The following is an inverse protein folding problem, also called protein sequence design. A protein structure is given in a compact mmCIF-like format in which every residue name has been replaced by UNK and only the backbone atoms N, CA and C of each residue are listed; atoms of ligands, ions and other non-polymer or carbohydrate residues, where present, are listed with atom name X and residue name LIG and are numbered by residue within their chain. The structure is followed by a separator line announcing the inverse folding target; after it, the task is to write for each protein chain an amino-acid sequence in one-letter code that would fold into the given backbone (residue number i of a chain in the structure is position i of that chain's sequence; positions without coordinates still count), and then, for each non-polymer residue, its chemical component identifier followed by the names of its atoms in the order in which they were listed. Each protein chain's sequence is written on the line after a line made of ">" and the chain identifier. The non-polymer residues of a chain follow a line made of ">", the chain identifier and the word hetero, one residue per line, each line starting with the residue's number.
data_IF_843801468979
#
_entry.id   IF_843801468979
#
_cell.length_a   1.000
_cell.length_b   1.000
_cell.length_c   1.000
_cell.angle_alpha   90.00
_cell.angle_beta   90.00
_cell.angle_gamma   90.00
#
_symmetry.space_group_name_H-M   'P 1'
#
loop_
_entity.id
_entity.type
_entity.pdbx_description
1 polymer ?
#
# COMPACT_ATOMS: atom_id res chain seq x y z
N UNK A 1 37.18 -3.64 13.56
CA UNK A 1 37.55 -3.92 12.17
C UNK A 1 36.37 -4.32 11.52
N UNK A 2 35.82 -3.98 10.45
CA UNK A 2 34.86 -4.96 9.91
C UNK A 2 35.14 -5.74 8.48
N UNK A 3 34.50 -6.53 7.96
CA UNK A 3 34.99 -7.12 7.00
C UNK A 3 34.44 -6.95 5.49
N UNK A 4 34.47 -6.50 4.34
CA UNK A 4 33.81 -6.86 3.15
C UNK A 4 34.05 -7.41 2.33
N UNK A 5 33.13 -8.13 1.68
CA UNK A 5 32.60 -9.01 0.90
C UNK A 5 32.02 -8.83 -0.35
N UNK A 6 32.73 -8.03 -1.55
CA UNK A 6 32.05 -7.97 -2.75
C UNK A 6 31.94 -8.79 -3.93
N UNK A 7 31.24 -8.27 -4.96
CA UNK A 7 31.41 -8.17 -6.05
C UNK A 7 30.92 -6.97 -7.01
N UNK A 8 29.23 -7.30 -7.46
CA UNK A 8 28.86 -6.09 -8.27
C UNK A 8 28.80 -4.66 -7.41
N UNK A 9 28.88 -4.55 -6.33
CA UNK A 9 29.01 -3.00 -5.83
C UNK A 9 29.83 -3.10 -4.98
N UNK A 10 31.36 -3.05 -5.27
CA UNK A 10 32.48 -2.99 -4.61
C UNK A 10 32.72 -1.53 -4.39
N UNK A 11 32.84 -0.42 -5.40
CA UNK A 11 32.94 0.88 -5.77
C UNK A 11 32.20 1.63 -4.71
N UNK A 12 30.67 1.07 -4.42
CA UNK A 12 29.97 1.74 -3.49
C UNK A 12 30.31 1.14 -1.93
N UNK A 13 30.43 0.38 -2.10
CA UNK A 13 30.70 -0.65 -0.32
C UNK A 13 32.23 0.46 0.14
N UNK A 14 33.23 0.26 -1.38
CA UNK A 14 34.60 1.24 -0.59
C UNK A 14 34.67 2.54 -0.65
N UNK A 15 33.63 3.33 -0.95
CA UNK A 15 33.14 4.29 -0.72
C UNK A 15 32.86 5.02 0.71
N UNK A 16 32.11 3.78 1.57
CA UNK A 16 31.26 4.03 2.70
C UNK A 16 32.27 4.74 3.87
N UNK A 17 33.47 4.74 3.82
CA UNK A 17 34.31 5.27 4.86
C UNK A 17 34.37 4.63 6.04
N UNK A 18 33.97 3.34 5.88
CA UNK A 18 33.59 2.03 7.20
C UNK A 18 35.42 1.67 7.62
N UNK A 19 35.80 1.31 8.88
CA UNK A 19 36.83 0.35 9.39
C UNK A 19 36.80 -0.84 8.86
N UNK A 20 37.80 -1.13 7.82
CA UNK A 20 37.76 -2.50 7.51
C UNK A 20 39.17 -3.30 7.69
N UNK A 21 39.58 -4.18 8.10
CA UNK A 21 40.36 -5.45 8.21
C UNK A 21 40.81 -6.18 7.46
N UNK A 22 39.87 -6.73 6.61
CA UNK A 22 39.77 -6.99 5.17
C UNK A 22 38.81 -7.45 3.96
N UNK A 23 39.46 -7.17 2.76
CA UNK A 23 38.51 -7.38 1.96
C UNK A 23 38.27 -8.26 1.12
N UNK A 24 37.54 -9.17 0.49
CA UNK A 24 37.50 -10.11 -0.82
C UNK A 24 36.68 -9.44 -2.09
N UNK A 25 37.06 -9.98 -3.06
CA UNK A 25 36.53 -9.46 -4.25
C UNK A 25 36.29 -10.24 -5.01
N UNK A 26 35.03 -10.93 -5.55
CA UNK A 26 34.77 -11.62 -6.40
C UNK A 26 33.85 -12.66 -5.88
N UNK A 27 33.26 -13.84 -6.64
CA UNK A 27 32.18 -14.75 -6.54
C UNK A 27 32.80 -15.99 -5.92
N UNK A 28 32.42 -16.02 -4.71
CA UNK A 28 33.03 -17.41 -3.70
C UNK A 28 31.70 -18.38 -3.41
N UNK A 29 31.46 -19.21 -2.79
CA UNK A 29 30.93 -20.21 -2.36
C UNK A 29 31.26 -20.25 -1.19
N UNK A 30 29.86 -20.60 -0.32
CA UNK A 30 29.78 -20.61 1.57
C UNK A 30 30.52 -21.13 1.74
N UNK A 31 31.23 -22.41 1.49
CA UNK A 31 32.68 -23.24 2.08
C UNK A 31 33.74 -22.74 2.01
N UNK A 32 34.04 -21.81 0.53
CA UNK A 32 35.28 -21.20 0.85
C UNK A 32 35.44 -20.01 1.65
N UNK A 33 34.20 -19.22 2.08
CA UNK A 33 34.12 -18.08 2.77
C UNK A 33 34.16 -18.65 3.93
N UNK A 34 33.14 -19.62 4.97
CA UNK A 34 33.57 -19.84 5.91
C UNK A 34 34.36 -20.56 6.24
N UNK A 35 35.76 -21.23 5.51
CA UNK A 35 36.80 -21.40 5.67
C UNK A 35 37.67 -20.60 5.75
N UNK A 36 37.23 -19.59 5.19
CA UNK A 36 38.27 -18.15 4.96
C UNK A 36 38.17 -17.39 6.38
N UNK A 37 36.84 -17.55 7.02
CA UNK A 37 36.96 -17.01 8.18
C UNK A 37 36.54 -17.84 9.75
N UNK A 38 36.94 -18.96 9.49
CA UNK A 38 36.24 -19.98 10.79
C UNK A 38 37.23 -19.41 11.80
N UNK A 39 38.29 -19.12 11.97
CA UNK A 39 39.28 -18.81 13.02
C UNK A 39 39.63 -16.83 13.36
N UNK A 40 38.61 -16.39 12.36
CA UNK A 40 38.66 -15.06 12.12
C UNK A 40 37.91 -13.72 12.62
N UNK A 41 38.23 -12.75 13.65
CA UNK A 41 37.43 -12.45 14.61
C UNK A 41 37.16 -10.68 13.91
N UNK A 42 36.04 -10.46 13.66
CA UNK A 42 35.50 -9.68 13.29
C UNK A 42 34.31 -9.08 14.09
N UNK A 43 34.12 -7.50 13.80
CA UNK A 43 33.05 -6.41 14.15
C UNK A 43 31.31 -7.24 13.38
N UNK A 44 31.65 -6.58 12.20
CA UNK A 44 30.81 -6.89 10.99
C UNK A 44 31.02 -7.31 10.17
N UNK A 45 30.46 -8.27 9.39
CA UNK A 45 30.76 -8.53 8.08
C UNK A 45 29.78 -8.13 6.91
N UNK A 46 30.36 -7.33 6.07
CA UNK A 46 29.40 -6.62 4.73
C UNK A 46 29.60 -7.41 3.60
N UNK A 47 28.08 -8.09 3.42
CA UNK A 47 28.18 -9.11 2.30
C UNK A 47 26.85 -8.47 1.24
N UNK A 48 28.14 -8.52 0.22
CA UNK A 48 27.67 -7.90 -1.30
C UNK A 48 26.65 -9.78 -1.67
N UNK A 49 25.69 -9.67 -1.84
CA UNK A 49 24.39 -10.84 -2.07
C UNK A 49 25.37 -11.52 -3.53
N UNK A 50 25.76 -10.74 -4.02
CA UNK A 50 25.92 -10.79 -5.39
C UNK A 50 27.84 -11.34 -5.65
N UNK A 51 28.07 -11.74 -4.56
CA UNK A 51 29.58 -11.91 -4.05
C UNK A 51 28.90 -13.32 -3.90
N UNK A 52 27.98 -13.98 -3.58
CA UNK A 52 27.76 -15.55 -2.85
C UNK A 52 27.71 -16.28 -4.68
N UNK A 53 27.90 -17.27 -4.97
CA UNK A 53 27.64 -17.83 -6.62
C UNK A 53 26.50 -18.45 -5.89
N UNK A 54 25.74 -18.73 -7.01
CA UNK A 54 23.99 -19.26 -6.79
C UNK A 54 23.17 -18.23 -5.80
N UNK A 55 23.14 -17.07 -5.68
CA UNK A 55 22.66 -16.74 -4.51
C UNK A 55 21.05 -16.36 -5.25
N UNK A 56 20.71 -16.47 -6.03
CA UNK A 56 19.09 -16.57 -6.58
C UNK A 56 18.76 -17.88 -5.36
N UNK A 57 19.81 -18.75 -5.58
CA UNK A 57 18.79 -19.95 -4.84
C UNK A 57 19.20 -20.19 -3.12
N UNK A 58 17.86 -19.71 -2.53
CA UNK A 58 17.37 -19.83 -1.43
C UNK A 58 18.17 -21.09 -0.56
N UNK A 59 18.26 -22.00 -0.83
CA UNK A 59 19.29 -23.01 -0.42
C UNK A 59 20.74 -22.29 0.16
N UNK A 60 21.35 -21.62 -0.95
CA UNK A 60 23.05 -21.52 -0.91
C UNK A 60 22.60 -20.47 0.19
N UNK A 61 21.53 -19.65 0.25
CA UNK A 61 21.25 -18.50 1.56
C UNK A 61 21.44 -19.26 2.59
N UNK A 62 20.65 -20.52 3.00
CA UNK A 62 20.51 -21.12 4.24
C UNK A 62 21.59 -21.97 4.49
N UNK A 63 22.08 -22.53 3.52
CA UNK A 63 23.79 -22.54 3.73
C UNK A 63 24.65 -21.55 4.19
N UNK A 64 24.54 -20.31 3.64
CA UNK A 64 25.09 -19.40 4.53
C UNK A 64 24.84 -18.82 6.12
N UNK A 65 23.70 -19.02 6.28
CA UNK A 65 22.75 -18.51 7.37
C UNK A 65 23.25 -19.78 8.46
N UNK A 66 23.60 -20.86 8.25
CA UNK A 66 24.22 -22.19 9.14
C UNK A 66 25.67 -22.11 9.41
N UNK A 67 26.46 -21.41 8.30
CA UNK A 67 27.95 -21.26 8.22
C UNK A 67 28.24 -20.00 8.99
N UNK A 68 27.76 -18.62 9.43
CA UNK A 68 28.20 -17.97 9.56
C UNK A 68 26.73 -17.16 10.99
N UNK A 69 27.13 -16.33 11.46
CA UNK A 69 26.60 -15.80 13.12
C UNK A 69 25.97 -14.33 12.19
N UNK A 70 24.27 -14.75 11.44
CA UNK A 70 23.59 -13.40 10.79
C UNK A 70 23.30 -12.39 11.70
N UNK A 71 23.81 -12.57 13.16
CA UNK A 71 23.51 -11.42 13.62
C UNK A 71 25.08 -10.35 13.53
N UNK A 72 25.82 -10.79 13.06
CA UNK A 72 27.26 -10.18 12.54
C UNK A 72 27.60 -9.53 11.37
N UNK A 73 26.33 -10.05 10.50
CA UNK A 73 26.80 -10.17 8.83
C UNK A 73 25.33 -8.76 8.70
N UNK A 74 25.93 -8.37 7.65
CA UNK A 74 24.81 -6.96 6.67
C UNK A 74 25.06 -7.59 5.63
N UNK A 75 23.67 -7.72 4.45
CA UNK A 75 23.50 -8.17 3.65
C UNK A 75 23.35 -7.07 3.04
N UNK A 76 23.75 -6.85 1.89
CA UNK A 76 23.74 -5.59 0.65
C UNK A 76 22.69 -6.03 -0.62
N UNK A 77 21.31 -6.70 -0.68
CA UNK A 77 20.84 -6.91 -1.93
C UNK A 77 20.99 -6.07 -3.10
N UNK A 78 20.84 -6.95 -4.12
CA UNK A 78 20.78 -6.47 -5.21
C UNK A 78 19.17 -6.31 -5.98
N UNK A 79 19.18 -5.77 -7.22
CA UNK A 79 17.86 -5.22 -7.39
C UNK A 79 17.15 -5.89 -8.37
N UNK A 80 17.72 -7.85 -8.39
CA UNK A 80 17.31 -9.04 -9.27
C UNK A 80 15.91 -8.85 -8.66
N UNK A 81 15.23 -9.28 -9.94
CA UNK A 81 13.69 -9.78 -9.38
C UNK A 81 13.54 -10.70 -8.22
N UNK A 82 14.62 -12.00 -8.21
CA UNK A 82 14.43 -13.34 -7.64
C UNK A 82 14.79 -12.72 -6.03
N UNK A 83 15.78 -11.99 -5.57
CA UNK A 83 16.10 -11.27 -4.51
C UNK A 83 15.54 -10.05 -3.97
N UNK A 84 14.97 -9.65 -5.15
CA UNK A 84 13.84 -8.83 -4.65
C UNK A 84 12.65 -9.05 -3.88
N UNK A 85 12.32 -10.36 -4.93
CA UNK A 85 11.14 -10.64 -4.46
C UNK A 85 10.52 -11.42 -3.04
N UNK A 86 9.23 -10.82 -2.87
CA UNK A 86 8.61 -11.43 -1.39
C UNK A 86 9.35 -12.96 -0.87
N UNK A 87 8.85 -13.61 -1.46
CA UNK A 87 9.24 -15.03 -1.17
C UNK A 87 10.79 -15.27 -0.60
N UNK A 88 11.77 -15.00 -1.45
CA UNK A 88 13.13 -14.15 -1.35
C UNK A 88 13.48 -13.55 -0.10
N UNK A 89 12.99 -12.51 0.21
CA UNK A 89 13.03 -11.94 1.51
C UNK A 89 12.37 -12.43 2.73
N UNK A 90 10.83 -12.95 2.40
CA UNK A 90 10.43 -13.56 3.66
C UNK A 90 11.30 -15.02 4.08
N UNK A 91 11.92 -15.78 3.12
CA UNK A 91 12.65 -16.37 3.48
C UNK A 91 14.09 -16.37 4.10
N UNK A 92 15.12 -15.02 3.60
CA UNK A 92 15.90 -14.36 4.87
C UNK A 92 15.19 -14.70 5.97
N UNK A 93 14.02 -13.83 6.40
CA UNK A 93 13.42 -13.69 7.49
C UNK A 93 13.00 -14.84 8.51
N UNK A 94 12.62 -15.57 7.92
CA UNK A 94 12.23 -17.33 8.75
C UNK A 94 13.37 -17.61 8.81
N UNK A 95 14.61 -18.04 7.93
CA UNK A 95 16.15 -17.84 8.45
C UNK A 95 16.72 -17.53 9.32
N UNK A 96 15.76 -16.47 10.17
CA UNK A 96 16.74 -15.49 11.09
C UNK A 96 17.21 -14.63 10.43
N UNK A 97 17.97 -14.50 9.39
CA UNK A 97 18.24 -13.42 8.55
C UNK A 97 17.59 -12.15 8.67
N UNK A 98 18.29 -11.48 9.08
CA UNK A 98 16.96 -9.82 9.59
C UNK A 98 18.40 -8.86 8.87
N UNK A 99 19.21 -8.77 8.91
CA UNK A 99 20.14 -7.86 9.03
C UNK A 99 20.90 -7.55 7.13
N UNK A 100 19.32 -6.78 6.90
CA UNK A 100 19.86 -6.91 5.17
C UNK A 100 18.85 -5.38 4.90
N UNK A 101 19.72 -5.24 3.56
CA UNK A 101 19.38 -3.36 2.43
C UNK A 101 19.41 -3.58 1.48
N UNK A 102 18.78 -2.83 0.95
CA UNK A 102 18.79 -2.61 -0.63
C UNK A 102 19.85 -1.01 -0.58
N UNK A 103 20.02 -0.60 0.08
CA UNK A 103 20.67 0.86 0.15
C UNK A 103 21.86 0.67 0.73
N UNK A 104 23.01 0.80 0.48
CA UNK A 104 23.87 0.48 0.93
C UNK A 104 24.56 2.18 1.63
N UNK A 105 23.70 3.14 1.28
CA UNK A 105 24.00 4.02 2.58
C UNK A 105 23.70 3.86 3.54
N UNK A 106 22.90 2.69 3.92
CA UNK A 106 21.99 2.72 5.15
C UNK A 106 23.49 1.75 6.17
N UNK A 107 24.71 0.85 5.18
CA UNK A 107 25.39 0.17 6.11
C UNK A 107 26.10 1.02 7.33
N UNK A 108 26.21 2.27 7.42
CA UNK A 108 27.35 2.47 8.19
C UNK A 108 26.29 2.43 9.61
N UNK A 109 24.87 2.96 9.30
CA UNK A 109 24.10 3.14 10.38
C UNK A 109 23.84 1.74 10.72
N UNK A 110 23.53 0.51 10.18
CA UNK A 110 23.45 -0.76 10.23
C UNK A 110 24.87 -1.74 11.44
N UNK A 111 25.43 -0.92 11.16
CA UNK A 111 26.99 -1.49 11.93
C UNK A 111 26.38 -1.60 13.36
N UNK A 112 25.90 -0.42 13.77
CA UNK A 112 25.41 0.22 14.92
C UNK A 112 24.30 -0.37 15.29
N UNK A 113 23.39 -0.32 14.41
CA UNK A 113 21.92 -0.27 14.94
C UNK A 113 21.25 -1.40 13.69
N UNK A 114 22.02 -2.89 14.09
CA UNK A 114 21.33 -3.98 13.02
C UNK A 114 19.43 -4.21 13.28
N UNK A 115 19.43 -4.10 12.06
CA UNK A 115 17.77 -4.90 11.96
C UNK A 115 17.43 -5.85 12.96
N UNK A 116 16.06 -6.11 13.55
CA UNK A 116 16.03 -6.71 13.85
C UNK A 116 14.39 -7.70 13.66
N UNK A 117 14.35 -8.63 13.92
CA UNK A 117 13.22 -9.23 13.88
C UNK A 117 11.90 -8.23 13.64
N UNK A 118 11.55 -7.42 14.13
CA UNK A 118 10.25 -6.58 14.11
C UNK A 118 10.52 -5.15 13.25
N UNK A 119 11.74 -5.27 12.69
CA UNK A 119 11.88 -4.45 11.30
C UNK A 119 12.06 -4.64 10.10
N UNK A 120 11.71 -6.22 9.98
CA UNK A 120 11.71 -7.08 8.88
C UNK A 120 10.37 -7.93 9.01
N UNK A 121 9.76 -7.82 10.33
CA UNK A 121 8.50 -8.76 10.08
C UNK A 121 7.22 -8.80 9.35
N UNK A 122 7.30 -7.83 8.46
CA UNK A 122 6.65 -7.68 7.29
C UNK A 122 6.72 -8.39 6.24
N UNK A 123 7.80 -8.62 6.06
CA UNK A 123 8.75 -9.81 4.90
C UNK A 123 8.24 -11.18 5.90
N UNK A 124 8.10 -11.83 7.11
CA UNK A 124 7.78 -12.95 7.33
C UNK A 124 6.33 -13.31 7.27
N UNK A 125 5.45 -12.39 7.26
CA UNK A 125 3.90 -12.75 6.98
C UNK A 125 3.75 -12.97 5.28
N UNK A 126 4.87 -13.02 4.35
CA UNK A 126 4.90 -13.30 2.77
C UNK A 126 4.97 -14.61 2.65
N UNK A 127 5.70 -15.63 3.43
CA UNK A 127 5.81 -16.61 3.45
C UNK A 127 4.80 -17.87 4.06
N UNK A 128 4.23 -17.29 4.92
CA UNK A 128 3.41 -18.40 5.38
C UNK A 128 1.78 -18.53 5.35
N UNK A 129 1.80 -17.83 3.57
CA UNK A 129 0.36 -17.84 2.74
C UNK A 129 1.58 -18.92 1.29
N UNK A 130 2.52 -19.43 1.58
CA UNK A 130 3.03 -20.37 0.34
C UNK A 130 3.20 -21.91 0.93
N UNK A 131 2.90 -22.19 1.71
CA UNK A 131 2.55 -24.11 2.10
C UNK A 131 0.99 -24.29 1.83
N UNK A 132 1.27 -25.23 0.83
CA UNK A 132 -0.72 -25.80 0.32
C UNK A 132 -0.60 -26.74 1.46
N UNK A 133 -1.88 -26.54 1.83
CA UNK A 133 -2.78 -27.72 2.49
C UNK A 133 -3.72 -27.71 1.39
N UNK A 134 -4.27 -28.15 0.30
CA UNK A 134 -5.37 -28.39 -0.71
C UNK A 134 -5.87 -27.02 -0.83
N UNK A 135 -5.65 -26.51 -2.25
CA UNK A 135 -6.58 -25.18 -2.40
C UNK A 135 -6.11 -23.94 -0.96
N UNK A 136 -5.62 -22.70 -1.81
CA UNK A 136 -5.14 -21.46 -1.08
C UNK A 136 -3.88 -21.49 -0.86
N UNK A 137 -2.87 -20.10 -1.03
CA UNK A 137 -3.10 -19.13 -1.94
C UNK A 137 -1.86 -18.10 -1.80
N UNK A 138 -1.35 -18.38 -2.70
CA UNK A 138 -0.04 -17.37 -2.57
C UNK A 138 -0.58 -15.48 -2.89
N UNK A 139 -1.18 -15.15 -1.82
CA UNK A 139 -1.31 -13.21 -1.66
C UNK A 139 0.02 -12.52 -2.38
N UNK A 140 -0.75 -11.69 -2.85
CA UNK A 140 0.32 -10.64 -3.17
C UNK A 140 0.76 -9.67 -1.98
N UNK A 141 1.67 -9.32 -2.43
CA UNK A 141 2.45 -7.82 -1.99
C UNK A 141 1.76 -6.69 -1.75
N UNK A 142 2.10 -5.74 -0.67
CA UNK A 142 1.77 -4.65 -0.31
C UNK A 142 1.79 -3.43 -1.24
N UNK A 143 2.03 -3.92 -2.78
CA UNK A 143 1.29 -2.74 -3.74
C UNK A 143 0.26 -3.55 -3.60
N UNK A 144 -0.98 -2.84 -2.86
CA UNK A 144 -2.42 -3.42 -3.43
C UNK A 144 -2.87 -1.98 -4.68
N UNK A 145 -2.07 -2.16 -5.53
CA UNK A 145 -2.14 -1.49 -6.97
C UNK A 145 -1.69 -2.59 -7.83
N UNK A 146 -2.68 -3.69 -7.54
CA UNK A 146 -2.36 -4.67 -8.70
C UNK A 146 -1.83 -3.68 -10.26
N UNK A 147 -0.47 -4.17 -10.75
CA UNK A 147 -0.30 -3.50 -12.38
C UNK A 147 -1.18 -3.10 -13.16
N UNK A 148 -2.34 -2.46 -13.25
CA UNK A 148 -3.48 -2.18 -13.98
C UNK A 148 -4.91 -1.61 -13.11
N UNK A 149 -4.76 -2.06 -12.03
CA UNK A 149 -6.12 -1.94 -11.07
C UNK A 149 -6.22 -0.73 -10.29
N UNK A 150 -7.26 0.27 -9.84
CA UNK A 150 -7.38 1.27 -9.41
C UNK A 150 -7.88 0.95 -7.86
N UNK A 151 -8.20 1.07 -6.37
CA UNK A 151 -8.70 0.85 -5.15
C UNK A 151 -8.80 2.30 -4.62
N UNK A 152 -10.14 2.66 -4.60
CA UNK A 152 -10.45 3.65 -3.78
C UNK A 152 -11.43 3.20 -2.75
N UNK A 153 -10.51 3.92 -1.74
CA UNK A 153 -11.60 3.83 -0.47
C UNK A 153 -12.60 5.04 0.01
N UNK A 154 -13.65 5.06 0.34
CA UNK A 154 -14.26 6.35 0.66
C UNK A 154 -14.81 5.85 2.58
N UNK A 155 -14.41 7.32 3.11
CA UNK A 155 -14.39 7.21 4.05
C UNK A 155 -15.34 8.46 4.63
N UNK A 156 -16.07 8.30 5.75
CA UNK A 156 -16.57 9.14 6.36
C UNK A 156 -15.96 9.82 7.72
N UNK A 157 -15.57 10.88 7.41
CA UNK A 157 -15.02 12.07 8.46
C UNK A 157 -16.41 13.06 9.50
N UNK A 158 -17.28 13.20 8.80
CA UNK A 158 -18.73 13.90 9.62
C UNK A 158 -19.68 12.31 9.85
N UNK A 159 -20.09 12.24 10.86
CA UNK A 159 -21.21 11.13 11.36
C UNK A 159 -22.26 11.20 9.94
N UNK A 160 -22.26 9.92 9.39
CA UNK A 160 -23.49 9.73 7.69
C UNK A 160 -22.91 10.35 6.89
N UNK A 161 -21.90 10.72 7.04
CA UNK A 161 -21.31 11.93 5.58
C UNK A 161 -22.02 10.81 4.41
N UNK A 162 -22.56 9.74 3.86
CA UNK A 162 -23.14 8.73 2.63
C UNK A 162 -21.96 7.62 2.08
N UNK A 163 -20.80 7.88 2.89
CA UNK A 163 -19.59 6.85 2.34
C UNK A 163 -20.60 5.91 1.43
N UNK A 164 -21.07 5.04 2.07
CA UNK A 164 -21.73 3.34 1.56
C UNK A 164 -22.81 4.03 0.37
N UNK A 165 -23.30 5.15 0.43
CA UNK A 165 -24.20 5.53 -0.50
C UNK A 165 -23.52 5.87 -2.06
N UNK A 166 -22.08 7.07 -2.03
CA UNK A 166 -21.19 7.33 -2.83
C UNK A 166 -20.73 6.05 -3.19
N UNK A 167 -20.28 5.38 -2.64
CA UNK A 167 -19.97 3.61 -3.04
C UNK A 167 -20.47 3.04 -3.75
N UNK A 168 -21.77 3.05 -3.77
CA UNK A 168 -22.91 2.27 -4.50
C UNK A 168 -22.93 3.55 -6.05
N UNK A 169 -22.83 4.33 -6.10
CA UNK A 169 -23.38 5.25 -6.65
C UNK A 169 -22.03 5.50 -7.56
N UNK A 170 -20.91 5.26 -7.24
CA UNK A 170 -19.44 5.25 -8.18
C UNK A 170 -19.64 3.87 -8.83
N UNK A 171 -19.53 2.84 -8.40
CA UNK A 171 -19.82 1.30 -8.97
C UNK A 171 -21.11 1.35 -9.78
N UNK A 172 -22.06 1.61 -9.80
CA UNK A 172 -23.39 2.18 -11.25
C UNK A 172 -22.61 2.92 -12.26
N UNK A 173 -21.97 4.05 -11.98
CA UNK A 173 -21.51 4.57 -13.00
C UNK A 173 -20.18 4.19 -14.09
N UNK A 174 -19.36 3.67 -13.16
CA UNK A 174 -17.89 3.14 -13.57
C UNK A 174 -18.31 1.42 -14.34
N UNK A 175 -19.65 0.87 -13.60
CA UNK A 175 -19.16 -0.70 -14.63
C UNK A 175 -20.19 -0.83 -15.44
N UNK A 176 -20.53 0.56 -15.98
CA UNK A 176 -20.57 1.25 -17.34
C UNK A 176 -19.64 0.97 -18.40
N UNK A 177 -18.51 1.18 -18.13
CA UNK A 177 -17.27 1.46 -19.00
C UNK A 177 -15.25 0.77 -17.84
N UNK A 178 -15.99 -0.06 -17.24
CA UNK A 178 -14.72 -0.81 -16.36
C UNK A 178 -15.05 -2.17 -15.79
N UNK A 179 -14.58 -2.63 -15.27
CA UNK A 179 -14.63 -3.87 -14.49
C UNK A 179 -14.62 -3.33 -13.43
N UNK A 180 -15.59 -3.60 -12.43
CA UNK A 180 -15.84 -3.20 -11.18
C UNK A 180 -15.91 -3.76 -9.74
N UNK A 181 -15.62 -3.83 -9.10
CA UNK A 181 -16.21 -4.00 -7.57
C UNK A 181 -16.25 -3.51 -6.76
N UNK A 182 -17.15 -3.72 -5.55
CA UNK A 182 -17.75 -2.67 -4.38
C UNK A 182 -17.80 -3.57 -3.51
N UNK A 183 -17.18 -3.54 -2.44
CA UNK A 183 -17.48 -3.97 -0.87
C UNK A 183 -17.49 -2.96 0.12
N UNK A 184 -18.01 -3.46 1.34
CA UNK A 184 -17.82 -2.64 2.47
C UNK A 184 -16.96 -3.74 3.94
N UNK A 185 -16.84 -2.58 4.64
CA UNK A 185 -15.53 -3.42 5.55
C UNK A 185 -16.39 -3.15 6.95
N UNK A 186 -16.10 -4.22 7.80
CA UNK A 186 -16.55 -4.22 8.83
C UNK A 186 -18.08 -4.07 9.05
N UNK A 187 -18.98 -3.72 8.32
CA UNK A 187 -20.01 -3.30 8.26
C UNK A 187 -21.05 -4.16 6.85
N UNK A 188 -22.22 -3.62 7.02
CA UNK A 188 -22.86 -4.85 5.95
C UNK A 188 -24.55 -3.59 5.82
N UNK A 189 -23.83 -2.60 5.52
CA UNK A 189 -25.02 -1.69 4.71
C UNK A 189 -25.01 -1.44 3.80
N UNK A 190 -24.49 -2.28 2.94
CA UNK A 190 -24.61 -2.42 1.07
C UNK A 190 -25.40 -3.30 0.92
N UNK A 191 -26.20 -3.84 1.93
CA UNK A 191 -27.13 -5.27 2.26
C UNK A 191 -28.17 -4.52 0.97
N UNK A 192 -28.53 -3.50 1.82
CA UNK A 192 -29.69 -2.47 2.01
C UNK A 192 -29.92 -1.87 0.00
N UNK A 193 -28.65 -1.75 -0.97
CA UNK A 193 -29.30 -1.98 -2.45
C UNK A 193 -29.35 -3.02 -2.78
N UNK A 194 -30.07 -4.23 -2.69
CA UNK A 194 -30.85 -5.31 -2.66
C UNK A 194 -29.67 -5.82 -4.63
N UNK A 195 -28.26 -5.57 -5.16
CA UNK A 195 -27.05 -5.71 -5.83
C UNK A 195 -26.53 -6.85 -5.35
N UNK A 196 -26.65 -8.01 -6.01
CA UNK A 196 -25.77 -9.33 -5.90
C UNK A 196 -24.39 -9.40 -5.92
N UNK A 197 -24.21 -8.35 -6.97
CA UNK A 197 -22.56 -7.88 -7.18
C UNK A 197 -21.63 -6.69 -6.37
N UNK A 198 -22.19 -6.60 -4.84
CA UNK A 198 -21.91 -6.05 -3.64
C UNK A 198 -20.95 -7.35 -2.93
N UNK A 199 -20.06 -7.06 -2.40
CA UNK A 199 -19.60 -7.55 -1.17
C UNK A 199 -19.71 -7.04 0.35
N UNK A 200 -20.40 -7.87 0.56
CA UNK A 200 -21.35 -6.95 2.27
C UNK A 200 -20.20 -7.38 3.30
N UNK A 201 -19.73 -7.69 3.48
CA UNK A 201 -18.96 -8.13 4.86
C UNK A 201 -17.59 -8.59 4.72
N UNK A 202 -16.76 -7.37 4.26
CA UNK A 202 -15.30 -7.52 4.25
C UNK A 202 -15.06 -7.72 5.56
N UNK A 203 -13.92 -8.50 6.09
CA UNK A 203 -13.61 -8.21 7.27
C UNK A 203 -12.19 -6.97 7.13
N UNK A 204 -12.01 -5.99 7.59
CA UNK A 204 -10.97 -5.23 7.11
C UNK A 204 -9.34 -5.75 7.55
N UNK A 205 -8.99 -6.88 8.36
CA UNK A 205 -8.26 -7.60 8.64
C UNK A 205 -8.00 -8.47 7.60
N UNK A 206 -8.88 -8.99 6.59
CA UNK A 206 -8.75 -9.76 5.75
C UNK A 206 -8.93 -9.07 4.60
N UNK A 207 -8.59 -7.67 4.61
CA UNK A 207 -8.80 -6.92 3.07
C UNK A 207 -7.90 -7.39 1.89
N UNK A 208 -6.49 -7.50 2.66
CA UNK A 208 -5.85 -8.03 2.01
C UNK A 208 -5.76 -9.64 0.88
N UNK A 209 -6.57 -10.01 1.98
CA UNK A 209 -6.81 -11.69 1.44
C UNK A 209 -7.76 -11.25 0.23
N UNK A 210 -8.83 -10.65 0.54
CA UNK A 210 -10.28 -10.21 -0.30
C UNK A 210 -9.62 -9.38 -1.46
N UNK A 211 -8.97 -8.48 -1.40
CA UNK A 211 -7.83 -7.97 -2.31
C UNK A 211 -7.11 -8.98 -3.26
N UNK A 212 -6.26 -9.82 -2.80
CA UNK A 212 -5.01 -10.80 -3.02
C UNK A 212 -6.36 -11.56 -4.31
N UNK A 213 -7.55 -12.06 -4.28
CA UNK A 213 -8.82 -13.16 -4.62
C UNK A 213 -9.19 -12.60 -5.76
N UNK A 214 -9.01 -10.91 -6.00
CA UNK A 214 -9.77 -10.15 -7.49
C UNK A 214 -8.50 -10.51 -8.64
N UNK A 215 -9.47 -10.93 -9.54
CA UNK A 215 -8.25 -11.01 -10.68
C UNK A 215 -8.05 -10.06 -11.45
N UNK A 216 -6.91 -9.40 -11.91
CA UNK A 216 -6.92 -8.51 -12.50
C UNK A 216 -7.09 -8.67 -14.14
N UNK A 217 -7.48 -9.19 -14.58
CA UNK A 217 -7.79 -9.21 -15.67
C UNK A 217 -9.43 -9.36 -15.82
N UNK A 218 -10.19 -9.32 -14.66
CA UNK A 218 -11.67 -9.11 -14.14
C UNK A 218 -12.25 -8.28 -13.58
N UNK A 219 -11.07 -7.75 -12.86
CA UNK A 219 -11.12 -6.13 -12.40
C UNK A 219 -10.61 -4.84 -12.53
N UNK A 220 -10.87 -4.10 -12.56
CA UNK A 220 -10.00 -2.60 -12.89
C UNK A 220 -9.99 -1.59 -11.77
N UNK A 221 -11.16 -1.77 -10.95
CA UNK A 221 -11.51 -0.78 -10.23
C UNK A 221 -11.91 -1.59 -9.12
N UNK A 222 -11.74 -1.24 -7.93
CA UNK A 222 -12.40 -1.52 -6.52
C UNK A 222 -12.57 -0.37 -5.71
N UNK A 223 -13.92 -0.21 -5.18
CA UNK A 223 -14.06 0.66 -4.39
C UNK A 223 -14.70 -0.05 -2.80
N UNK A 224 -14.19 0.51 -2.04
CA UNK A 224 -14.35 0.42 -0.17
C UNK A 224 -14.91 1.14 0.31
N UNK A 225 -15.99 0.94 0.95
CA UNK A 225 -16.57 1.83 2.18
C UNK A 225 -15.53 1.32 3.61
N UNK A 226 -14.20 1.88 3.59
CA UNK A 226 -13.85 1.83 5.03
C UNK A 226 -13.96 2.15 6.10
N UNK A 227 -15.59 2.81 6.56
CA UNK A 227 -15.39 2.95 7.61
C UNK A 227 -15.11 2.21 9.05
N UNK A 228 -14.17 2.88 10.04
CA UNK A 228 -14.07 2.40 10.70
C UNK A 228 -12.38 1.61 10.63
N UNK A 229 -12.16 1.50 9.43
CA UNK A 229 -10.85 0.74 9.23
C UNK A 229 -9.53 1.32 8.88
N UNK A 230 -8.36 1.41 9.68
CA UNK A 230 -7.08 1.98 9.56
C UNK A 230 -6.60 0.75 8.24
N UNK A 231 -6.53 0.92 7.12
CA UNK A 231 -6.14 0.60 6.51
C UNK A 231 -5.63 1.54 4.97
N UNK A 232 -5.43 2.82 5.56
CA UNK A 232 -5.08 3.91 4.02
C UNK A 232 -4.60 3.44 3.52
N UNK A 233 -3.61 2.50 3.76
CA UNK A 233 -2.15 2.02 2.69
C UNK A 233 -2.29 1.06 1.76
N UNK A 234 -3.58 0.90 1.65
CA UNK A 234 -4.19 -0.41 0.98
C UNK A 234 -4.59 0.80 -0.59
N UNK A 235 -4.87 1.69 -0.25
CA UNK A 235 -5.66 2.63 -1.76
C UNK A 235 -4.68 3.40 -2.51
N UNK A 236 -4.96 3.11 -3.77
CA UNK A 236 -4.11 4.32 -4.96
C UNK A 236 -4.64 5.32 -4.39
N UNK A 237 -6.23 5.88 -3.63
CA UNK A 237 -6.66 7.04 -3.38
C UNK A 237 -7.98 6.85 -2.56
N UNK A 238 -8.22 7.85 -1.58
CA UNK A 238 -8.85 7.71 -0.57
C UNK A 238 -9.41 9.14 -0.51
N UNK A 239 -11.10 9.09 -0.30
CA UNK A 239 -11.66 9.93 -0.59
C UNK A 239 -12.44 10.31 0.80
N UNK A 240 -12.12 11.30 1.49
CA UNK A 240 -12.81 11.74 3.05
C UNK A 240 -13.57 12.51 2.75
N UNK A 241 -15.12 12.21 2.85
CA UNK A 241 -16.16 12.94 2.97
C UNK A 241 -16.64 13.70 4.17
N UNK A 242 -17.22 14.62 4.09
CA UNK A 242 -17.84 15.86 5.10
C UNK A 242 -19.17 16.23 4.38
N UNK A 243 -19.94 15.86 5.50
CA UNK A 243 -21.39 16.70 5.26
C UNK A 243 -21.08 18.19 6.03
N UNK A 244 -21.14 19.33 5.41
CA UNK A 244 -21.05 20.34 5.96
C UNK A 244 -21.72 21.29 6.31
N UNK A 245 -22.58 20.28 7.19
CA UNK A 245 -23.47 20.71 8.06
C UNK A 245 -23.04 21.53 9.02
N UNK A 246 -23.55 22.86 9.77
CA UNK A 246 -22.69 23.43 10.88
C UNK A 246 -22.67 22.50 12.43
N UNK A 247 -23.68 21.82 12.46
CA UNK A 247 -24.15 20.62 13.24
C UNK A 247 -23.01 19.32 13.26
N UNK A 248 -23.09 19.08 12.24
CA UNK A 248 -22.18 17.75 11.54
C UNK A 248 -20.59 18.40 11.95
N UNK A 249 -20.33 19.48 11.54
CA UNK A 249 -18.54 19.93 11.49
C UNK A 249 -18.64 20.46 13.18
N UNK A 250 -19.37 21.16 13.82
CA UNK A 250 -19.23 21.21 15.78
C UNK A 250 -19.36 19.97 16.31
N UNK A 251 -19.77 18.75 16.00
CA UNK A 251 -19.94 17.57 16.39
C UNK A 251 -18.31 16.76 16.31
N UNK A 252 -17.74 17.08 15.09
CA UNK A 252 -16.50 16.56 14.39
C UNK A 252 -15.71 17.52 15.05
N UNK A 253 -15.68 18.97 15.55
CA UNK A 253 -14.39 19.22 16.10
C UNK A 253 -14.34 19.25 17.68
N UNK A 254 -15.51 18.97 18.26
CA UNK A 254 -15.83 18.51 19.61
C UNK A 254 -15.25 17.33 19.97
N UNK A 255 -15.44 16.31 18.89
CA UNK A 255 -14.83 14.90 19.12
C UNK A 255 -13.59 14.76 18.87
N UNK A 256 -13.14 15.70 18.00
CA UNK A 256 -11.19 15.89 17.13
C UNK A 256 -11.43 16.88 17.47
N UNK A 257 -10.33 17.38 18.22
CA UNK A 257 -10.16 18.86 17.96
C UNK A 257 -8.95 19.43 16.77
N UNK A 258 -8.15 18.09 16.31
CA UNK A 258 -7.27 17.71 15.45
C UNK A 258 -7.40 17.31 14.09
N UNK A 259 -9.00 17.29 14.11
CA UNK A 259 -9.73 16.73 12.74
C UNK A 259 -9.66 16.98 11.37
N UNK A 260 -9.74 18.54 11.31
CA UNK A 260 -9.31 19.22 10.33
C UNK A 260 -7.61 18.97 9.93
N UNK A 261 -6.27 19.13 11.08
CA UNK A 261 -5.17 18.86 11.00
C UNK A 261 -5.19 17.62 10.38
N UNK A 262 -6.02 16.23 10.80
CA UNK A 262 -5.48 15.21 9.80
C UNK A 262 -5.57 15.14 8.65
N UNK A 263 -6.34 15.83 7.72
CA UNK A 263 -7.07 15.94 6.43
C UNK A 263 -6.17 17.18 5.77
N UNK A 264 -5.29 17.66 6.02
CA UNK A 264 -4.27 18.10 5.34
C UNK A 264 -4.01 17.25 4.31
N UNK A 265 -3.37 17.82 3.06
CA UNK A 265 -3.35 16.91 2.06
C UNK A 265 -3.74 15.95 1.36
N UNK A 266 -4.98 15.26 2.02
CA UNK A 266 -6.19 14.77 1.62
C UNK A 266 -7.10 14.97 0.70
N UNK A 267 -7.75 13.83 -0.19
CA UNK A 267 -8.86 14.01 -1.09
C UNK A 267 -10.13 14.37 -0.62
N UNK A 268 -10.79 15.76 -0.26
CA UNK A 268 -11.63 16.16 0.91
C UNK A 268 -12.83 16.36 -0.18
N UNK A 269 -13.83 15.56 -0.07
CA UNK A 269 -15.73 15.66 -1.16
C UNK A 269 -16.38 16.14 0.57
N UNK A 270 -16.79 17.66 0.06
CA UNK A 270 -17.85 17.80 0.37
C UNK A 270 -19.31 17.19 -0.08
N UNK A 271 -20.38 16.47 0.38
CA UNK A 271 -21.11 15.65 0.13
C UNK A 271 -22.24 16.11 0.93
N UNK A 272 -23.53 16.13 0.11
CA UNK A 272 -24.74 16.79 0.20
C UNK A 272 -24.60 18.01 0.40
N UNK A 273 -23.53 19.25 0.27
CA UNK A 273 -22.97 20.53 0.20
C UNK A 273 -24.36 21.23 -0.42
N UNK A 274 -24.57 22.07 0.59
CA UNK A 274 -25.54 23.05 0.21
C UNK A 274 -24.71 24.83 0.04
N UNK A 275 -23.34 24.22 -0.19
CA UNK A 275 -22.17 25.64 0.16
C UNK A 275 -22.05 26.28 -0.84
N UNK A 276 -22.13 27.60 -1.38
CA UNK A 276 -21.39 27.96 -2.30
C UNK A 276 -20.22 28.01 -2.24
N UNK A 277 -19.48 28.79 -3.44
CA UNK A 277 -18.09 28.54 -4.00
C UNK A 277 -17.45 29.42 -2.51
N UNK A 278 -17.79 31.03 -2.66
CA UNK A 278 -17.40 31.55 -1.44
C UNK A 278 -17.18 30.75 0.13
N UNK A 279 -18.71 30.05 0.29
CA UNK A 279 -18.35 29.19 1.91
C UNK A 279 -17.59 27.97 1.75
N UNK A 280 -17.15 27.72 0.56
CA UNK A 280 -16.09 26.23 0.05
C UNK A 280 -14.85 27.02 0.57
N UNK A 281 -14.85 28.30 -0.41
CA UNK A 281 -13.34 28.99 0.36
C UNK A 281 -13.11 29.47 1.60
N UNK A 282 -14.02 29.91 2.24
CA UNK A 282 -14.31 29.86 3.70
C UNK A 282 -13.62 28.46 4.27
N UNK A 283 -14.22 27.89 4.14
CA UNK A 283 -14.55 26.04 4.73
C UNK A 283 -12.74 25.69 4.52
N UNK A 284 -12.43 25.99 3.15
CA UNK A 284 -10.81 25.84 3.17
C UNK A 284 -9.68 26.56 3.72
N UNK A 285 -9.99 28.24 4.07
CA UNK A 285 -9.21 28.66 4.83
C UNK A 285 -9.00 28.70 6.32
N UNK A 286 -10.59 28.25 6.69
CA UNK A 286 -10.70 27.42 8.41
C UNK A 286 -9.97 26.61 8.66
N UNK A 287 -10.24 25.71 7.96
CA UNK A 287 -9.43 24.01 7.84
C UNK A 287 -8.60 23.84 7.68
N UNK A 288 -7.87 24.88 6.53
CA UNK A 288 -6.22 24.80 6.36
C UNK A 288 -6.03 23.60 5.54
N UNK A 289 -6.97 23.29 4.59
CA UNK A 289 -7.49 21.89 3.70
C UNK A 289 -8.00 22.65 2.19
N UNK A 290 -7.27 21.68 1.46
CA UNK A 290 -8.14 21.78 0.06
C UNK A 290 -9.22 21.03 -0.27
N UNK A 291 -10.57 21.75 -0.88
CA UNK A 291 -11.39 20.71 -1.20
C UNK A 291 -11.07 20.11 -2.17
N UNK A 292 -11.40 18.69 -2.75
CA UNK A 292 -11.15 17.98 -4.16
C UNK A 292 -12.47 18.47 -4.90
N UNK A 293 -13.57 17.72 -4.10
CA UNK A 293 -15.09 18.16 -4.93
C UNK A 293 -15.75 18.61 -3.85
N UNK A 294 -16.80 19.42 -4.46
CA UNK A 294 -17.89 19.92 -3.51
C UNK A 294 -19.05 19.48 -4.15
N UNK A 295 -19.84 18.27 -3.31
CA UNK A 295 -20.91 17.43 -4.18
C UNK A 295 -22.62 18.21 -3.65
N UNK A 296 -22.78 18.18 -4.55
CA UNK A 296 -24.66 18.98 -4.29
C UNK A 296 -25.40 17.70 -3.85
N UNK A 297 -26.68 17.83 -3.45
CA UNK A 297 -27.72 16.83 -2.88
C UNK A 297 -27.74 16.01 -4.31
N UNK A 298 -27.31 14.74 -4.41
CA UNK A 298 -27.68 13.53 -5.52
C UNK A 298 -28.68 12.58 -5.55
N UNK A 299 -29.82 12.78 -6.70
CA UNK A 299 -31.04 11.71 -6.74
C UNK A 299 -29.84 10.73 -6.92
N UNK A 300 -30.06 9.42 -5.72
CA UNK A 300 -29.81 8.22 -6.40
C UNK A 300 -30.21 7.62 -7.13
N UNK A 301 -31.81 7.62 -7.41
CA UNK A 301 -32.28 7.01 -8.46
C UNK A 301 -32.02 7.40 -10.25
N UNK A 302 -31.39 8.22 -10.00
CA UNK A 302 -30.75 8.84 -11.57
C UNK A 302 -29.39 7.86 -12.15
N UNK A 303 -29.44 6.74 -13.20
CA UNK A 303 -29.01 5.94 -13.48
C UNK A 303 -27.58 6.58 -14.15
N UNK A 304 -27.93 7.74 -14.55
CA UNK A 304 -27.24 8.48 -15.61
C UNK A 304 -26.71 10.00 -15.23
N UNK A 305 -25.77 10.48 -13.60
CA UNK A 305 -25.95 11.29 -13.09
C UNK A 305 -24.71 11.96 -13.72
N UNK A 306 -24.38 13.39 -13.92
CA UNK A 306 -23.23 14.33 -13.93
C UNK A 306 -22.58 14.73 -13.34
N UNK A 307 -23.38 14.94 -11.77
CA UNK A 307 -22.15 15.45 -10.70
C UNK A 307 -21.28 13.99 -10.51
N UNK A 308 -22.11 12.84 -10.53
CA UNK A 308 -21.02 11.60 -10.41
C UNK A 308 -19.86 11.51 -11.52
N UNK A 309 -20.17 11.81 -12.44
CA UNK A 309 -19.60 11.76 -13.60
C UNK A 309 -18.35 12.72 -14.10
N UNK A 310 -18.77 13.97 -13.27
CA UNK A 310 -17.48 14.66 -12.83
C UNK A 310 -16.42 14.81 -11.93
N UNK A 311 -16.97 14.24 -10.90
CA UNK A 311 -16.13 13.72 -10.13
C UNK A 311 -15.23 12.34 -10.32
N UNK A 312 -15.67 11.75 -11.12
CA UNK A 312 -15.18 10.60 -11.84
C UNK A 312 -14.18 10.74 -12.38
N UNK A 313 -14.18 11.78 -13.26
CA UNK A 313 -13.47 12.49 -14.47
C UNK A 313 -12.05 13.28 -13.99
N UNK A 314 -12.71 14.33 -12.34
CA UNK A 314 -11.23 14.59 -11.52
C UNK A 314 -10.87 13.46 -10.99
N UNK A 315 -11.65 12.39 -10.40
CA UNK A 315 -10.36 11.15 -10.05
C UNK A 315 -9.36 10.68 -10.84
N UNK A 316 -9.61 11.03 -12.55
CA UNK A 316 -8.97 10.37 -13.88
C UNK A 316 -9.34 9.40 -14.17
N UNK A 317 -10.93 9.18 -14.39
CA UNK A 317 -11.16 7.80 -15.20
C UNK A 317 -11.69 8.46 -16.54
N UNK A 318 -10.65 8.10 -17.77
CA UNK A 318 -11.34 8.53 -19.35
C UNK A 318 -12.10 7.89 -19.67
N UNK A 319 -12.51 6.93 -19.65
CA UNK A 319 -13.88 5.99 -20.06
C UNK A 319 -15.20 6.55 -19.95
N UNK A 320 -15.12 8.05 -18.91
CA UNK A 320 -16.50 8.21 -18.76
C UNK A 320 -17.22 9.03 -19.77
N UNK A 321 -18.20 8.66 -20.50
CA UNK A 321 -18.84 9.47 -21.51
C UNK A 321 -19.17 10.41 -21.28
N UNK A 322 -19.27 11.34 -22.26
CA UNK A 322 -19.95 12.57 -22.42
C UNK A 322 -21.20 12.60 -23.16
N UNK A 323 -21.89 11.63 -22.91
CA UNK A 323 -23.37 11.61 -23.45
C UNK A 323 -24.15 12.53 -22.39
N UNK A 324 -23.78 14.46 -22.76
CA UNK A 324 -24.19 15.13 -22.51
C UNK A 324 -26.15 14.95 -23.38
N UNK A 325 -26.91 14.52 -22.34
CA UNK A 325 -28.44 14.06 -22.92
C UNK A 325 -28.17 16.10 -23.03
N UNK A 326 -28.96 15.91 -24.53
CA UNK A 326 -29.20 16.78 -25.24
C UNK A 326 -29.75 18.09 -24.59
N UNK A 327 -29.89 18.94 -24.34
CA UNK A 327 -30.63 20.21 -23.51
C UNK A 327 -31.82 19.81 -23.71
N UNK A 328 -32.77 19.46 -22.33
CA UNK A 328 -34.09 19.87 -21.82
C UNK A 328 -33.99 21.23 -21.38
N UNK A 329 -33.95 22.44 -22.34
CA UNK A 329 -34.51 23.64 -22.58
C UNK A 329 -35.96 23.59 -22.47
N UNK A 330 -36.46 23.47 -21.34
CA UNK A 330 -38.13 23.63 -21.38
C UNK A 330 -38.08 23.84 -20.15
N UNK A 331 -37.97 25.27 -20.05
CA UNK A 331 -39.37 26.29 -18.92
C UNK A 331 -38.86 27.67 -18.74
N UNK A 332 -38.93 28.64 -19.66
CA UNK A 332 -39.51 30.23 -19.50
C UNK A 332 -38.07 31.10 -18.67
#
# INVERSE_FOLDING_TARGET
>A
MNVIISNKNESVLMSLGIDVIKTLNGVFTVDDLAATFKNFYYNKMILDITAIEDYENINTIQNLSVAFDMSKVIILLDDSNVVSSPMYLSSLVSMGIYNFTKNADAIPFLIDNPNTYKDVANYQDLNMRMEEPKLNDNAKTNNVGFIGQRIIGIKNVTEHAGATTLTYLLKKHLEKNYKVKACELDKGDLIYFNDNNLDINVNSFELNKYLSNLNNNETEVILIDMNNADVESYFTDVLYLIEPGLIQLNKLIKLDRQAFNKLKGKKIILNRSVLSQSDVADFEKESGSKVFYNMPNVDDKIDDNVVIKKLLKELGFTRIDDHDSKGFSLFR
#
